data_IF_026988727647
#
_entry.id   IF_026988727647
#
_cell.length_a   1.000
_cell.length_b   1.000
_cell.length_c   1.000
_cell.angle_alpha   90.00
_cell.angle_beta   90.00
_cell.angle_gamma   90.00
#
_symmetry.space_group_name_H-M   'P 1'
#
loop_
_entity.id
_entity.type
_entity.pdbx_description
1 polymer ?
#
# COMPACT_ATOMS: atom_id res chain seq x y z
N UNK A 1 -2.93 -0.42 -11.36
CA UNK A 1 -1.53 -0.99 -11.87
C UNK A 1 -0.79 0.03 -10.34
N UNK A 2 -0.04 -1.10 -9.49
CA UNK A 2 1.06 -0.27 -8.95
C UNK A 2 1.94 0.21 -9.60
N UNK A 3 2.69 1.75 -9.56
CA UNK A 3 3.96 2.16 -10.08
C UNK A 3 4.41 2.54 -8.90
N UNK A 4 5.29 1.52 -8.37
CA UNK A 4 6.58 2.17 -7.43
C UNK A 4 7.44 1.57 -7.56
N UNK A 5 8.24 2.06 -7.47
CA UNK A 5 9.78 1.92 -8.12
C UNK A 5 10.63 0.44 -7.24
N UNK A 6 11.14 -0.33 -7.86
CA UNK A 6 12.08 -1.53 -6.68
C UNK A 6 10.89 -2.94 -6.16
N UNK A 7 9.40 -2.36 -6.70
CA UNK A 7 8.64 -3.12 -6.72
C UNK A 7 7.69 -3.70 -8.12
N UNK A 8 7.55 -5.03 -7.97
CA UNK A 8 7.01 -5.73 -8.96
C UNK A 8 5.23 -6.12 -8.60
N UNK A 9 4.36 -5.54 -9.14
CA UNK A 9 3.47 -5.50 -8.68
C UNK A 9 2.77 -7.46 -9.38
N UNK A 10 2.49 -8.11 -8.62
CA UNK A 10 1.76 -9.75 -8.52
C UNK A 10 0.00 -9.22 -8.79
N UNK A 11 -0.50 -8.88 -8.20
CA UNK A 11 -2.05 -8.69 -7.87
C UNK A 11 -2.59 -7.46 -6.99
N UNK A 12 -3.63 -7.07 -7.42
CA UNK A 12 -4.12 -6.64 -6.03
C UNK A 12 -5.21 -7.40 -5.92
N UNK A 13 -4.88 -7.66 -4.28
CA UNK A 13 -5.60 -8.71 -3.50
C UNK A 13 -6.66 -8.54 -2.82
N UNK A 14 -7.05 -6.88 -2.04
CA UNK A 14 -8.23 -6.51 -1.75
C UNK A 14 -8.53 -5.03 -2.08
N UNK A 15 -9.60 -4.65 -2.66
CA UNK A 15 -10.49 -3.24 -2.47
C UNK A 15 -11.17 -2.26 -1.88
N UNK A 16 -10.44 -2.23 -0.69
CA UNK A 16 -11.30 -1.37 0.17
C UNK A 16 -12.07 0.11 -0.39
N UNK A 17 -13.04 0.68 0.35
CA UNK A 17 -13.34 1.93 -0.17
C UNK A 17 -11.88 2.76 0.36
N UNK A 18 -11.30 3.03 1.29
CA UNK A 18 -10.44 4.28 1.62
C UNK A 18 -8.71 3.59 0.69
N UNK A 19 -8.44 2.13 1.29
CA UNK A 19 -7.37 1.54 0.42
C UNK A 19 -7.59 0.40 -0.35
N UNK A 20 -5.86 0.40 -1.26
CA UNK A 20 -6.29 -0.70 -2.09
C UNK A 20 -4.47 -1.75 -1.53
N UNK A 21 -5.02 -2.81 -1.60
CA UNK A 21 -3.64 -3.51 -1.03
C UNK A 21 -3.20 -4.88 -2.21
N UNK A 22 -2.07 -4.40 -2.50
CA UNK A 22 -1.23 -5.16 -4.03
C UNK A 22 -0.18 -6.34 -2.88
N UNK A 23 -0.43 -7.55 -3.27
CA UNK A 23 0.89 -8.26 -3.66
C UNK A 23 1.92 -8.07 -4.64
N UNK A 24 2.87 -7.73 -4.28
CA UNK A 24 4.05 -7.57 -4.73
C UNK A 24 5.57 -8.53 -4.57
N UNK A 25 6.24 -8.18 -5.59
CA UNK A 25 8.10 -9.05 -4.70
C UNK A 25 8.50 -7.33 -5.05
N UNK A 26 9.45 -7.27 -3.80
CA UNK A 26 10.36 -6.56 -3.95
C UNK A 26 11.66 -6.60 -4.75
N UNK A 27 11.90 -6.01 -6.00
CA UNK A 27 13.17 -6.50 -6.83
C UNK A 27 14.36 -7.02 -6.65
N UNK A 28 14.93 -6.53 -4.62
CA UNK A 28 15.90 -6.53 -4.41
C UNK A 28 15.87 -6.81 -2.83
N UNK A 29 15.77 -8.57 -2.38
CA UNK A 29 16.19 -9.02 -2.63
C UNK A 29 15.55 -10.23 -2.88
N UNK A 30 14.40 -9.74 -4.09
CA UNK A 30 12.92 -11.13 -4.26
C UNK A 30 12.17 -11.53 -3.43
N UNK A 31 11.80 -10.46 -2.47
CA UNK A 31 11.12 -10.99 -0.93
C UNK A 31 9.92 -10.58 -1.39
N UNK A 32 7.87 -11.59 -0.73
CA UNK A 32 7.29 -11.23 -1.65
C UNK A 32 6.40 -10.07 -0.61
N UNK A 33 5.75 -9.65 -0.48
CA UNK A 33 5.89 -8.06 0.33
C UNK A 33 4.09 -7.87 0.01
N UNK A 34 3.45 -7.18 1.07
CA UNK A 34 2.05 -6.55 1.00
C UNK A 34 2.02 -5.01 1.04
N UNK A 35 1.85 -4.28 -0.40
CA UNK A 35 1.78 -3.00 -0.19
C UNK A 35 0.28 -2.54 0.11
N UNK A 36 -0.08 -1.41 0.85
CA UNK A 36 -1.22 -1.27 1.66
C UNK A 36 -1.05 0.41 0.34
N UNK A 37 -2.14 0.90 0.01
CA UNK A 37 -2.09 2.22 -0.55
C UNK A 37 -3.31 2.84 -0.38
N UNK A 38 -3.56 4.09 -0.16
CA UNK A 38 -4.85 5.09 -0.07
C UNK A 38 -5.43 4.80 -1.58
N UNK A 39 -6.25 4.63 -1.84
CA UNK A 39 -7.27 4.34 -3.20
C UNK A 39 -7.39 6.17 -3.56
N UNK A 40 -8.04 7.08 -2.51
CA UNK A 40 -7.67 8.45 -3.02
C UNK A 40 -6.38 9.20 -3.46
N UNK A 41 -6.29 9.46 -4.72
CA UNK A 41 -4.78 9.81 -5.16
C UNK A 41 -4.55 11.44 -4.64
N UNK A 42 -5.56 12.28 -3.73
CA UNK A 42 -5.16 13.29 -3.25
C UNK A 42 -5.92 13.31 -2.15
N UNK A 43 -5.26 12.52 -1.10
CA UNK A 43 -6.34 12.11 0.47
C UNK A 43 -6.19 13.56 0.85
N UNK A 44 -7.12 13.70 1.63
CA UNK A 44 -7.29 14.95 2.39
C UNK A 44 -6.14 14.43 3.89
N UNK A 45 -5.29 15.74 4.55
CA UNK A 45 -4.52 15.50 5.71
C UNK A 45 -5.40 14.30 7.05
N UNK A 46 -6.74 14.14 6.90
CA UNK A 46 -7.07 13.22 7.83
C UNK A 46 -6.91 12.01 7.51
N UNK A 47 -7.04 11.77 6.06
CA UNK A 47 -6.95 10.12 5.59
C UNK A 47 -5.48 10.00 5.49
N UNK A 48 -4.48 10.82 5.72
CA UNK A 48 -3.15 10.47 5.69
C UNK A 48 -3.16 10.15 7.35
N UNK A 49 -3.51 11.25 8.38
CA UNK A 49 -3.19 10.87 9.61
C UNK A 49 -3.96 9.55 9.90
N UNK A 50 -5.19 9.21 9.50
CA UNK A 50 -5.69 7.75 9.79
C UNK A 50 -5.09 6.66 9.21
N UNK A 51 -4.11 6.73 8.27
CA UNK A 51 -3.84 5.98 7.56
C UNK A 51 -2.45 5.89 7.95
N UNK A 52 -1.63 6.65 8.33
CA UNK A 52 -0.20 6.69 9.30
C UNK A 52 -0.19 5.88 10.87
N UNK A 53 -1.48 6.29 11.53
CA UNK A 53 -1.75 5.92 12.89
C UNK A 53 -2.03 4.26 13.18
N UNK A 54 -2.57 3.77 11.71
CA UNK A 54 -2.71 1.96 11.64
C UNK A 54 -1.53 1.52 11.82
N UNK A 55 -0.11 1.70 11.62
CA UNK A 55 1.25 1.78 11.71
C UNK A 55 1.63 1.75 13.02
N UNK A 56 1.50 3.06 14.07
CA UNK A 56 1.48 3.77 15.11
C UNK A 56 1.39 2.53 16.18
N UNK A 57 0.05 1.90 15.78
CA UNK A 57 -0.56 0.97 16.87
C UNK A 57 0.20 -0.37 17.14
N UNK A 58 0.46 -1.10 15.63
CA UNK A 58 1.07 -2.18 15.78
C UNK A 58 2.70 -2.47 15.71
N UNK A 59 3.41 -1.14 16.28
CA UNK A 59 4.70 -1.45 16.14
C UNK A 59 5.36 -1.36 17.88
#
# INVERSE_FOLDING_TARGET
MLNLAGYQEINQIYAGQRTLVYRAIQETPRQPVIIKVLRNPHPSFNELVQFRNQYTIAS
#
